data_IF_060888563254
#
_entry.id   IF_060888563254
#
_cell.length_a   1.000
_cell.length_b   1.000
_cell.length_c   1.000
_cell.angle_alpha   90.00
_cell.angle_beta   90.00
_cell.angle_gamma   90.00
#
_symmetry.space_group_name_H-M   'P 1'
#
loop_
_entity.id
_entity.type
_entity.pdbx_description
1 polymer ?
#
# COMPACT_ATOMS: atom_id res chain seq x y z
N UNK A 1 18.64 -72.45 18.25
CA UNK A 1 20.32 -72.24 18.65
C UNK A 1 20.30 -70.53 18.39
N UNK A 2 19.95 -70.27 20.52
CA UNK A 2 21.16 -69.61 21.19
C UNK A 2 22.03 -68.37 20.24
N UNK A 3 21.40 -67.08 20.82
CA UNK A 3 21.93 -66.32 22.25
C UNK A 3 23.31 -65.19 21.25
N UNK A 4 23.72 -63.82 21.50
CA UNK A 4 23.67 -63.33 22.22
C UNK A 4 23.71 -61.80 22.36
N UNK A 5 22.70 -60.96 23.30
CA UNK A 5 23.15 -59.89 23.57
C UNK A 5 24.86 -59.05 23.79
N UNK A 6 25.04 -57.97 23.24
CA UNK A 6 25.61 -57.26 23.97
C UNK A 6 25.44 -55.27 23.71
N UNK A 7 24.34 -55.13 25.36
CA UNK A 7 24.40 -53.61 25.51
C UNK A 7 25.89 -53.20 25.92
N UNK A 8 25.75 -52.11 25.32
CA UNK A 8 26.89 -51.14 26.31
C UNK A 8 26.61 -49.69 26.22
N UNK A 9 26.36 -49.85 27.60
CA UNK A 9 25.83 -48.37 27.97
C UNK A 9 27.22 -47.79 28.49
N UNK A 10 27.03 -46.31 28.19
CA UNK A 10 28.01 -45.09 29.29
C UNK A 10 27.31 -44.01 29.33
N UNK A 11 27.82 -43.43 30.19
CA UNK A 11 27.18 -42.54 30.81
C UNK A 11 27.48 -40.84 30.69
N UNK A 12 26.92 -39.93 31.72
CA UNK A 12 27.44 -38.99 31.50
C UNK A 12 27.88 -37.59 30.47
N UNK A 13 26.61 -36.85 30.69
CA UNK A 13 27.08 -35.61 30.90
C UNK A 13 25.67 -35.07 31.09
N UNK A 14 24.99 -35.40 32.42
CA UNK A 14 24.14 -34.07 33.44
C UNK A 14 24.86 -32.84 33.65
N UNK A 15 24.94 -31.54 33.28
CA UNK A 15 24.91 -30.36 33.68
C UNK A 15 25.03 -29.08 32.89
N UNK A 16 24.11 -28.00 33.23
CA UNK A 16 24.37 -26.55 32.96
C UNK A 16 22.80 -25.98 31.68
N UNK A 17 21.93 -26.03 32.34
CA UNK A 17 21.35 -24.84 32.17
C UNK A 17 19.88 -24.74 33.02
N UNK A 18 20.76 -24.61 34.41
CA UNK A 18 19.16 -23.78 35.26
C UNK A 18 19.46 -22.35 35.56
N UNK A 19 17.96 -22.09 35.21
CA UNK A 19 16.95 -20.65 35.43
C UNK A 19 17.52 -19.52 34.96
N UNK A 20 16.74 -18.73 34.07
CA UNK A 20 16.35 -17.23 34.44
C UNK A 20 15.03 -16.98 33.62
N UNK A 21 14.00 -17.24 34.56
CA UNK A 21 12.47 -16.93 34.17
C UNK A 21 12.75 -15.41 35.23
N UNK A 22 12.58 -14.42 34.16
CA UNK A 22 11.97 -13.30 34.81
C UNK A 22 10.62 -12.62 34.22
N UNK A 23 9.71 -13.18 34.18
CA UNK A 23 8.13 -12.76 33.81
C UNK A 23 8.02 -11.46 34.85
N UNK A 24 7.67 -10.09 33.96
CA UNK A 24 6.71 -9.68 34.94
C UNK A 24 5.61 -9.19 33.93
N UNK A 25 4.89 -9.83 33.37
CA UNK A 25 3.50 -9.83 33.10
C UNK A 25 2.88 -8.68 33.84
N UNK A 26 2.63 -7.58 33.74
CA UNK A 26 1.70 -6.17 34.30
C UNK A 26 0.15 -6.81 33.93
N UNK A 27 -0.77 -7.29 34.87
CA UNK A 27 -2.15 -7.54 34.73
C UNK A 27 -2.87 -5.99 33.47
N UNK A 28 -3.63 -6.68 32.62
CA UNK A 28 -4.61 -6.02 31.88
C UNK A 28 -5.47 -4.51 33.12
N UNK A 29 -5.48 -5.08 33.94
CA UNK A 29 -6.11 -4.44 35.19
C UNK A 29 -5.48 -3.11 35.68
N UNK A 30 -4.63 -3.16 35.68
CA UNK A 30 -3.33 -2.11 36.07
C UNK A 30 -3.35 -1.03 35.29
N UNK A 31 -3.08 -1.39 33.76
CA UNK A 31 -3.28 -0.41 32.38
C UNK A 31 -4.00 0.70 32.74
N UNK A 32 -5.30 0.39 33.10
CA UNK A 32 -6.78 0.79 33.00
C UNK A 32 -6.62 2.16 34.09
N UNK A 33 -6.17 1.78 35.18
CA UNK A 33 -5.64 2.83 36.33
C UNK A 33 -5.10 3.40 36.14
N UNK A 34 -4.09 3.59 35.36
CA UNK A 34 -2.86 4.25 35.14
C UNK A 34 -3.33 5.23 34.45
N UNK A 35 -4.05 5.20 32.60
CA UNK A 35 -4.75 5.75 31.73
C UNK A 35 -6.39 7.12 32.51
N UNK A 36 -6.58 6.55 33.75
CA UNK A 36 -7.82 7.24 34.47
C UNK A 36 -6.61 8.72 35.08
N UNK A 37 -5.63 8.30 35.67
CA UNK A 37 -5.26 8.90 36.79
C UNK A 37 -3.87 9.90 36.24
N UNK A 38 -3.76 9.71 34.52
CA UNK A 38 -3.69 10.54 33.46
C UNK A 38 -4.82 11.28 33.25
N UNK A 39 -5.95 11.31 33.01
CA UNK A 39 -6.87 12.14 32.58
C UNK A 39 -7.10 13.35 33.72
N UNK A 40 -7.25 12.49 34.86
CA UNK A 40 -6.97 13.13 36.18
C UNK A 40 -6.24 14.57 36.58
N UNK A 41 -5.47 14.53 36.00
CA UNK A 41 -4.50 15.58 36.48
C UNK A 41 -4.50 16.41 35.28
N UNK A 42 -5.14 16.48 34.37
CA UNK A 42 -5.16 17.64 33.17
C UNK A 42 -6.57 18.42 33.52
N UNK A 43 -7.16 18.37 34.31
CA UNK A 43 -8.68 19.08 35.05
C UNK A 43 -8.06 20.31 36.30
N UNK A 44 -6.92 20.36 36.85
CA UNK A 44 -6.90 20.92 37.56
C UNK A 44 -5.28 21.98 37.63
N UNK A 45 -5.43 22.75 37.14
CA UNK A 45 -4.33 23.59 36.50
C UNK A 45 -5.22 25.00 36.36
N UNK A 46 -5.94 25.64 37.25
CA UNK A 46 -6.69 27.02 37.47
C UNK A 46 -5.25 27.74 38.35
N UNK A 47 -4.35 28.30 37.60
CA UNK A 47 -3.72 29.44 38.64
C UNK A 47 -4.11 30.74 38.66
N UNK A 48 -4.57 30.77 40.26
CA UNK A 48 -5.43 32.45 40.96
C UNK A 48 -3.92 33.35 41.21
N UNK A 49 -3.64 34.11 40.22
CA UNK A 49 -2.78 35.52 40.49
C UNK A 49 -3.37 36.57 41.70
N UNK A 50 -2.97 36.08 43.07
CA UNK A 50 -3.44 37.53 44.41
C UNK A 50 -2.94 38.35 43.90
N UNK A 51 -3.37 39.49 43.65
CA UNK A 51 -3.42 40.96 44.03
C UNK A 51 -3.54 41.48 45.38
N UNK A 52 -2.06 42.10 45.85
CA UNK A 52 -1.93 43.20 47.11
C UNK A 52 -2.29 44.67 46.86
N UNK A 53 -2.62 45.48 47.34
CA UNK A 53 -3.05 46.83 47.35
C UNK A 53 -2.10 47.78 47.84
N UNK A 54 -1.67 48.40 47.22
CA UNK A 54 -0.97 50.16 47.65
C UNK A 54 -1.81 51.26 47.14
N UNK A 55 -1.93 51.84 48.33
CA UNK A 55 -2.57 53.26 48.48
C UNK A 55 -2.48 54.61 48.12
N UNK A 56 -3.09 55.36 47.41
CA UNK A 56 -3.29 56.95 47.87
C UNK A 56 -2.54 57.62 47.26
N UNK A 57 -3.46 58.36 46.21
CA UNK A 57 -3.86 59.84 45.95
C UNK A 57 -3.12 61.37 46.41
N UNK A 58 -3.21 62.09 44.84
CA UNK A 58 -4.34 62.79 45.24
C UNK A 58 -4.33 63.53 44.01
N UNK A 59 -5.73 64.16 43.54
CA UNK A 59 -6.54 65.06 43.45
C UNK A 59 -6.35 65.85 42.19
N UNK A 60 -6.17 66.14 40.92
CA UNK A 60 -6.95 67.28 40.02
C UNK A 60 -7.82 67.28 39.05
N UNK A 61 -8.84 68.18 38.90
CA UNK A 61 -10.27 68.05 38.35
C UNK A 61 -9.79 68.69 37.41
N UNK A 62 -10.93 68.98 36.46
CA UNK A 62 -11.21 68.36 35.11
C UNK A 62 -11.15 69.29 33.62
N UNK A 63 -10.44 69.01 32.82
CA UNK A 63 -11.35 69.54 31.68
C UNK A 63 -11.99 68.81 30.80
N UNK A 64 -13.06 68.84 30.17
CA UNK A 64 -14.13 68.44 29.81
C UNK A 64 -13.67 68.20 27.87
N UNK A 65 -13.45 67.19 27.20
CA UNK A 65 -13.16 67.28 25.93
C UNK A 65 -13.87 66.04 25.98
N UNK A 66 -15.17 65.73 25.06
CA UNK A 66 -15.70 64.89 24.51
C UNK A 66 -15.11 64.19 23.54
N UNK A 67 -14.26 62.88 23.90
CA UNK A 67 -14.13 61.99 23.35
C UNK A 67 -15.04 60.95 22.64
N UNK A 68 -15.28 61.14 21.33
CA UNK A 68 -15.98 60.20 21.07
C UNK A 68 -15.78 58.90 20.75
N UNK A 69 -16.36 58.21 22.12
CA UNK A 69 -15.98 56.23 21.91
C UNK A 69 -16.23 55.83 20.36
N UNK A 70 -15.14 55.15 20.14
CA UNK A 70 -14.98 54.36 19.06
C UNK A 70 -16.36 52.99 19.36
N UNK A 71 -17.12 53.35 18.29
CA UNK A 71 -18.27 52.50 18.06
C UNK A 71 -17.39 50.53 17.83
N UNK A 72 -18.43 49.97 18.70
CA UNK A 72 -17.40 48.56 18.68
C UNK A 72 -17.43 48.03 17.25
N UNK A 73 -16.57 48.14 16.34
CA UNK A 73 -16.83 46.76 15.11
C UNK A 73 -17.40 46.23 15.28
N UNK A 74 -18.31 45.83 14.51
CA UNK A 74 -19.13 45.16 13.97
C UNK A 74 -18.66 43.91 13.81
N UNK A 75 -18.65 42.75 14.61
CA UNK A 75 -18.50 41.16 14.01
C UNK A 75 -18.31 40.99 12.45
N UNK A 76 -17.90 41.02 12.09
CA UNK A 76 -17.86 40.45 10.12
C UNK A 76 -17.99 38.98 10.38
N UNK A 77 -19.41 38.48 11.24
CA UNK A 77 -19.63 36.92 10.84
C UNK A 77 -18.91 36.71 9.65
N UNK A 78 -17.25 35.81 9.54
CA UNK A 78 -17.03 35.51 8.43
C UNK A 78 -17.69 34.67 7.75
N UNK A 79 -18.11 35.02 6.84
CA UNK A 79 -19.25 34.37 5.72
C UNK A 79 -18.45 32.63 5.53
N UNK A 80 -18.98 31.87 5.61
CA UNK A 80 -18.79 29.98 5.95
C UNK A 80 -17.54 30.27 4.12
N UNK A 81 -16.46 30.22 3.98
CA UNK A 81 -15.73 29.80 3.00
C UNK A 81 -16.34 28.49 2.62
N UNK A 82 -17.26 28.65 1.11
CA UNK A 82 -18.19 27.75 0.26
C UNK A 82 -16.59 26.40 -0.11
N UNK A 83 -16.38 25.70 0.84
CA UNK A 83 -15.39 24.89 -0.07
C UNK A 83 -15.65 23.77 -1.00
N UNK A 84 -15.32 24.07 -2.20
CA UNK A 84 -15.55 23.76 -3.72
C UNK A 84 -15.49 21.55 -3.17
N UNK A 85 -16.70 21.34 -3.63
CA UNK A 85 -16.71 19.75 -2.84
C UNK A 85 -16.13 18.88 -4.24
N UNK A 86 -15.32 17.62 -3.53
CA UNK A 86 -15.02 16.38 -4.03
C UNK A 86 -15.88 15.64 -3.89
N UNK A 87 -15.81 14.84 -5.48
CA UNK A 87 -16.86 13.60 -5.64
C UNK A 87 -15.64 12.37 -5.59
N UNK A 88 -15.75 11.55 -4.43
CA UNK A 88 -15.27 9.99 -4.65
C UNK A 88 -16.12 8.96 -5.52
N UNK A 89 -16.18 8.25 -6.75
CA UNK A 89 -16.86 7.61 -7.25
C UNK A 89 -16.38 6.56 -7.46
N UNK A 90 -16.99 5.15 -6.71
CA UNK A 90 -16.16 4.05 -7.36
C UNK A 90 -17.31 3.53 -8.34
N UNK A 91 -16.47 3.10 -9.75
CA UNK A 91 -17.32 2.52 -10.47
C UNK A 91 -16.77 0.94 -10.53
N UNK A 92 -15.59 0.45 -9.41
CA UNK A 92 -15.53 -0.94 -9.42
C UNK A 92 -14.74 -1.04 -7.74
N UNK A 93 -14.44 -2.37 -7.75
CA UNK A 93 -13.28 -2.49 -6.16
C UNK A 93 -14.24 -2.60 -5.02
N UNK A 94 -15.44 -2.14 -4.87
CA UNK A 94 -16.40 -2.05 -3.80
C UNK A 94 -17.22 -3.40 -3.47
N UNK A 95 -17.03 -3.67 -2.44
CA UNK A 95 -17.43 -5.15 -1.86
C UNK A 95 -17.07 -6.13 -2.91
N UNK A 96 -16.48 -6.06 -3.39
CA UNK A 96 -15.93 -6.99 -4.35
C UNK A 96 -14.45 -7.25 -4.80
N UNK A 97 -13.76 -8.47 -5.31
CA UNK A 97 -12.16 -8.20 -5.35
C UNK A 97 -12.44 -8.15 -6.97
N UNK A 98 -11.43 -6.96 -7.62
CA UNK A 98 -11.19 -6.77 -9.06
C UNK A 98 -12.11 -5.43 -9.52
N UNK A 99 -11.44 -5.11 -10.74
CA UNK A 99 -12.29 -3.96 -11.18
C UNK A 99 -11.82 -2.47 -10.72
N UNK A 100 -10.80 -2.43 -9.93
CA UNK A 100 -10.47 -1.74 -9.02
C UNK A 100 -10.56 0.11 -10.47
N UNK A 101 -11.38 0.79 -9.65
CA UNK A 101 -11.81 2.14 -10.93
C UNK A 101 -12.31 3.16 -9.76
N UNK A 102 -11.57 3.81 -9.47
CA UNK A 102 -12.24 4.94 -8.16
C UNK A 102 -11.73 6.31 -9.41
N UNK A 103 -12.91 7.43 -9.63
CA UNK A 103 -12.91 9.21 -10.40
C UNK A 103 -13.13 9.59 -8.96
N UNK A 104 -12.11 9.96 -8.95
CA UNK A 104 -11.76 11.65 -7.98
C UNK A 104 -12.26 12.86 -8.79
N UNK A 105 -13.00 13.16 -8.52
CA UNK A 105 -13.67 14.77 -9.17
C UNK A 105 -13.81 15.89 -8.50
N UNK A 106 -13.24 17.22 -8.57
CA UNK A 106 -13.55 18.82 -7.73
C UNK A 106 -13.30 19.21 -9.11
N UNK A 107 -14.18 20.35 -8.96
CA UNK A 107 -14.65 21.43 -10.22
C UNK A 107 -15.14 20.59 -11.40
N UNK A 108 -13.96 21.07 -12.27
CA UNK A 108 -13.98 20.76 -13.98
C UNK A 108 -13.08 19.73 -14.12
N UNK A 109 -12.30 19.09 -13.06
CA UNK A 109 -10.97 18.15 -12.93
C UNK A 109 -11.41 17.14 -12.64
N UNK A 110 -11.13 16.39 -13.32
CA UNK A 110 -11.31 14.79 -12.44
C UNK A 110 -10.02 13.83 -13.17
N UNK A 111 -9.69 12.77 -12.38
CA UNK A 111 -8.76 11.41 -12.88
C UNK A 111 -9.37 10.32 -12.24
N UNK A 112 -8.76 9.21 -12.42
CA UNK A 112 -9.13 8.07 -12.40
C UNK A 112 -8.02 7.24 -11.59
N UNK A 113 -8.04 6.46 -10.54
CA UNK A 113 -7.55 5.52 -9.83
C UNK A 113 -7.52 4.30 -9.85
N UNK A 114 -6.69 3.66 -10.73
CA UNK A 114 -6.84 2.52 -11.50
C UNK A 114 -7.59 2.24 -12.55
N UNK A 115 -7.71 1.09 -13.00
CA UNK A 115 -8.11 0.51 -14.38
C UNK A 115 -8.38 -1.19 -14.37
N UNK A 116 -9.03 -1.64 -13.19
CA UNK A 116 -8.65 -3.15 -13.37
C UNK A 116 -9.71 -3.95 -13.98
N UNK A 117 -9.63 -5.33 -13.98
CA UNK A 117 -10.60 -6.39 -14.44
C UNK A 117 -10.63 -7.28 -13.30
N UNK A 118 -11.51 -7.75 -13.53
CA UNK A 118 -12.12 -9.00 -12.76
C UNK A 118 -11.77 -10.19 -13.84
N UNK A 119 -12.20 -11.49 -12.80
CA UNK A 119 -12.11 -12.46 -13.67
C UNK A 119 -13.69 -12.87 -13.78
N UNK A 120 -14.51 -13.55 -15.10
CA UNK A 120 -15.88 -13.97 -14.89
C UNK A 120 -16.10 -14.89 -13.45
N UNK A 121 -17.54 -15.19 -12.90
CA UNK A 121 -17.38 -16.35 -12.73
C UNK A 121 -17.91 -17.40 -13.35
N UNK A 122 -18.30 -18.40 -12.22
CA UNK A 122 -19.65 -19.53 -13.16
C UNK A 122 -20.64 -19.57 -13.51
N UNK A 123 -20.97 -17.72 -13.69
CA UNK A 123 -22.43 -17.54 -14.21
C UNK A 123 -22.34 -17.05 -15.22
N UNK A 124 -21.23 -16.78 -15.29
CA UNK A 124 -20.81 -15.80 -17.03
C UNK A 124 -20.33 -16.48 -17.71
N UNK A 125 -20.92 -17.62 -18.11
CA UNK A 125 -20.45 -18.86 -19.55
C UNK A 125 -20.11 -17.80 -20.63
N UNK A 126 -19.03 -17.92 -21.57
CA UNK A 126 -18.51 -17.22 -22.48
C UNK A 126 -18.15 -15.79 -22.45
N UNK A 127 -17.89 -15.95 -20.98
CA UNK A 127 -17.21 -14.36 -20.78
C UNK A 127 -15.89 -14.23 -20.35
N UNK A 128 -14.76 -13.57 -21.04
CA UNK A 128 -13.27 -13.91 -20.62
C UNK A 128 -12.68 -12.99 -19.37
N UNK A 129 -13.53 -11.77 -19.56
CA UNK A 129 -13.32 -11.10 -18.17
C UNK A 129 -14.10 -9.86 -18.00
N UNK A 130 -14.31 -9.30 -17.12
CA UNK A 130 -14.97 -8.12 -16.70
C UNK A 130 -14.02 -6.63 -16.39
N UNK A 131 -14.89 -5.58 -17.00
CA UNK A 131 -14.27 -4.44 -16.93
C UNK A 131 -15.25 -3.61 -15.99
N UNK A 132 -15.06 -2.00 -15.76
CA UNK A 132 -15.45 -1.32 -14.85
C UNK A 132 -16.65 -0.71 -16.18
N UNK A 133 -17.72 -0.30 -15.35
CA UNK A 133 -18.59 0.95 -16.50
C UNK A 133 -17.88 2.01 -16.65
N UNK A 134 -17.65 2.29 -17.91
CA UNK A 134 -17.03 3.89 -18.08
C UNK A 134 -17.79 5.43 -18.58
N UNK A 135 -18.95 4.51 -18.35
CA UNK A 135 -20.10 5.93 -18.99
C UNK A 135 -20.30 6.83 -18.35
N UNK A 136 -19.91 6.71 -17.10
CA UNK A 136 -19.41 8.20 -16.18
C UNK A 136 -18.56 8.88 -16.60
N UNK A 137 -17.22 8.37 -17.27
CA UNK A 137 -16.19 9.42 -17.52
C UNK A 137 -16.47 9.43 -18.93
N UNK A 138 -17.68 8.77 -20.00
CA UNK A 138 -17.77 9.08 -21.35
C UNK A 138 -18.75 10.52 -21.52
N UNK A 139 -19.71 10.87 -20.77
CA UNK A 139 -20.32 11.42 -19.86
C UNK A 139 -19.57 12.71 -19.34
N UNK A 140 -18.41 12.81 -18.74
CA UNK A 140 -17.96 14.02 -18.12
C UNK A 140 -16.32 14.62 -18.67
N UNK A 141 -16.37 13.53 -20.11
CA UNK A 141 -15.28 13.06 -20.61
C UNK A 141 -13.93 14.53 -20.60
N UNK A 142 -14.83 16.01 -20.95
CA UNK A 142 -14.04 17.01 -20.70
C UNK A 142 -12.99 17.34 -19.54
N UNK A 143 -13.19 16.55 -18.18
CA UNK A 143 -12.74 17.13 -17.20
C UNK A 143 -11.65 16.24 -17.12
N UNK A 144 -11.86 14.91 -17.55
CA UNK A 144 -10.25 13.94 -17.52
C UNK A 144 -9.01 14.34 -17.83
N UNK A 145 -8.25 13.90 -16.65
CA UNK A 145 -7.27 14.27 -16.80
C UNK A 145 -5.72 13.55 -16.86
N UNK A 146 -6.40 12.65 -16.36
CA UNK A 146 -5.65 11.43 -16.32
C UNK A 146 -6.09 9.75 -15.76
N UNK A 147 -4.75 9.22 -15.87
CA UNK A 147 -4.94 7.72 -14.72
C UNK A 147 -3.59 7.93 -14.00
N UNK A 148 -4.20 7.42 -12.33
CA UNK A 148 -3.04 7.63 -11.72
C UNK A 148 -3.38 5.90 -11.27
N UNK A 149 -1.89 4.90 -11.34
CA UNK A 149 -1.99 3.19 -10.89
C UNK A 149 -1.63 3.54 -9.44
N UNK A 150 -2.07 2.56 -9.03
CA UNK A 150 -1.41 2.32 -7.61
C UNK A 150 -0.34 1.18 -7.90
N UNK A 151 -0.69 0.07 -8.43
CA UNK A 151 0.60 -0.99 -8.55
C UNK A 151 0.24 -1.64 -9.82
N UNK A 152 0.44 -2.96 -10.27
CA UNK A 152 0.53 -3.87 -11.46
C UNK A 152 0.32 -5.00 -11.79
N UNK A 153 -1.00 -5.19 -10.74
CA UNK A 153 -2.09 -5.93 -10.81
C UNK A 153 -3.03 -5.71 -11.65
N UNK A 154 -3.21 -7.39 -12.25
CA UNK A 154 -4.51 -7.23 -13.14
C UNK A 154 -5.71 -6.24 -12.93
N UNK A 155 -6.35 -6.97 -11.59
CA UNK A 155 -7.51 -6.04 -10.90
C UNK A 155 -7.32 -4.63 -11.04
N UNK A 156 -5.88 -4.29 -10.80
CA UNK A 156 -5.54 -2.40 -11.16
C UNK A 156 -5.18 -1.87 -12.24
N UNK A 157 -4.81 -3.12 -13.37
CA UNK A 157 -4.36 -2.43 -14.35
C UNK A 157 -4.52 -3.19 -16.09
N UNK A 158 -5.51 -4.20 -15.79
CA UNK A 158 -6.13 -4.94 -16.87
C UNK A 158 -7.03 -4.44 -17.30
N UNK A 159 -7.92 -3.61 -17.09
CA UNK A 159 -8.83 -2.74 -17.62
C UNK A 159 -8.55 -1.39 -18.48
N UNK A 160 -7.60 -1.27 -18.34
CA UNK A 160 -6.81 -0.18 -18.71
C UNK A 160 -6.52 -0.09 -19.93
N UNK A 161 -6.29 -0.90 -21.07
CA UNK A 161 -6.23 -0.70 -22.56
C UNK A 161 -7.75 -0.77 -22.94
N UNK A 162 -8.87 -1.35 -22.63
CA UNK A 162 -10.28 -1.16 -22.93
C UNK A 162 -10.13 0.11 -22.32
N UNK A 163 -10.00 0.89 -22.21
CA UNK A 163 -10.16 2.46 -21.15
C UNK A 163 -10.03 3.47 -21.78
N UNK A 164 -7.69 2.90 -22.55
CA UNK A 164 -7.10 4.21 -23.04
C UNK A 164 -7.58 4.09 -24.69
N UNK A 165 -8.61 2.80 -24.93
CA UNK A 165 -8.85 2.80 -26.66
C UNK A 165 -10.12 4.12 -26.73
N UNK A 166 -10.98 3.99 -25.63
CA UNK A 166 -11.98 5.37 -25.77
C UNK A 166 -11.15 7.01 -25.32
N UNK A 167 -9.98 6.60 -23.95
CA UNK A 167 -9.54 7.97 -23.59
C UNK A 167 -8.15 7.99 -24.08
N UNK A 168 -7.86 8.73 -24.37
CA UNK A 168 -6.44 9.28 -24.79
C UNK A 168 -5.68 9.72 -23.73
N UNK A 169 -5.24 9.34 -22.77
CA UNK A 169 -5.13 10.91 -21.58
C UNK A 169 -3.74 9.91 -20.86
N UNK A 170 -2.79 10.91 -20.58
CA UNK A 170 -1.61 10.57 -20.09
C UNK A 170 -2.03 9.45 -18.47
N UNK A 171 -1.24 8.66 -18.75
CA UNK A 171 -1.23 7.60 -17.39
C UNK A 171 0.27 7.80 -16.28
N UNK A 172 0.04 7.81 -15.27
CA UNK A 172 0.61 7.96 -14.11
C UNK A 172 1.35 6.70 -13.29
N UNK A 173 2.19 6.14 -13.44
CA UNK A 173 2.61 4.92 -12.34
C UNK A 173 4.02 4.88 -12.47
N UNK A 174 4.41 3.91 -11.07
CA UNK A 174 5.81 3.26 -10.54
C UNK A 174 6.42 2.86 -12.25
N UNK A 175 7.67 2.31 -11.82
CA UNK A 175 8.08 1.72 -12.96
C UNK A 175 7.62 0.21 -13.70
N UNK A 176 7.68 -0.10 -12.36
CA UNK A 176 7.66 -1.87 -12.74
C UNK A 176 6.28 -1.69 -13.22
N UNK A 177 5.11 -0.84 -12.84
CA UNK A 177 4.16 -0.69 -13.06
C UNK A 177 3.43 -0.54 -14.65
N UNK A 178 4.20 0.54 -14.87
CA UNK A 178 4.07 0.99 -16.40
C UNK A 178 5.18 -0.07 -17.36
N UNK A 179 5.96 -0.76 -16.90
CA UNK A 179 6.14 -1.71 -17.98
C UNK A 179 5.72 -2.86 -17.86
N UNK A 180 4.61 -3.53 -17.27
CA UNK A 180 4.04 -4.36 -17.23
C UNK A 180 2.49 -3.73 -18.24
N UNK A 181 2.03 -2.43 -17.80
CA UNK A 181 1.26 -1.79 -18.70
C UNK A 181 1.76 -1.70 -20.67
N UNK A 182 2.56 -1.34 -20.19
CA UNK A 182 3.37 -1.54 -21.72
C UNK A 182 3.01 -2.69 -22.12
N UNK A 183 3.30 -3.77 -22.01
CA UNK A 183 3.06 -5.55 -21.92
C UNK A 183 1.75 -5.06 -22.80
N UNK A 184 0.97 -4.70 -21.90
CA UNK A 184 -0.92 -4.78 -22.61
C UNK A 184 -1.19 -3.81 -23.67
N UNK A 185 -0.15 -2.69 -23.57
CA UNK A 185 -0.68 -1.50 -24.48
C UNK A 185 0.04 -2.17 -26.11
N UNK A 186 1.17 -3.03 -26.07
CA UNK A 186 1.84 -3.61 -27.19
C UNK A 186 0.70 -4.95 -27.40
N UNK A 187 0.10 -5.47 -26.62
CA UNK A 187 -1.00 -6.66 -26.89
C UNK A 187 -1.98 -6.11 -27.40
N UNK A 188 -2.92 -4.32 -27.27
CA UNK A 188 -3.89 -4.19 -28.02
C UNK A 188 -3.04 -3.24 -29.26
N UNK A 189 -2.34 -2.92 -29.18
CA UNK A 189 -1.77 -2.50 -30.50
C UNK A 189 -1.66 -0.64 -30.17
N UNK A 190 -1.55 -0.24 -29.01
CA UNK A 190 -1.74 1.09 -27.91
C UNK A 190 -0.26 1.39 -27.96
N UNK A 191 1.07 0.62 -27.94
CA UNK A 191 2.33 0.76 -27.45
C UNK A 191 2.41 2.41 -28.07
N UNK A 192 2.53 3.51 -27.33
CA UNK A 192 3.17 4.91 -28.80
C UNK A 192 2.31 5.75 -28.32
N UNK A 193 1.19 5.31 -28.47
CA UNK A 193 -0.22 6.15 -28.83
C UNK A 193 -0.19 6.66 -27.45
N UNK A 194 -0.46 6.59 -26.30
CA UNK A 194 -0.12 6.63 -24.98
C UNK A 194 1.05 7.28 -24.49
N UNK A 195 0.64 8.23 -23.53
CA UNK A 195 1.59 8.82 -22.76
C UNK A 195 1.70 8.47 -21.38
N UNK A 196 3.11 7.65 -21.15
CA UNK A 196 3.02 6.98 -19.93
C UNK A 196 4.14 8.11 -18.94
N UNK A 197 3.82 7.72 -18.07
CA UNK A 197 4.68 8.95 -17.05
C UNK A 197 5.03 8.25 -15.85
N UNK A 198 6.62 7.79 -15.51
CA UNK A 198 7.15 7.64 -14.48
C UNK A 198 7.22 7.80 -13.39
N UNK A 199 6.43 7.63 -12.22
CA UNK A 199 6.46 8.74 -10.92
C UNK A 199 7.59 8.04 -9.78
N UNK A 200 7.63 8.46 -8.87
CA UNK A 200 8.42 8.08 -7.46
C UNK A 200 7.61 8.27 -6.76
N UNK A 201 7.87 7.53 -5.57
CA UNK A 201 7.40 7.73 -4.20
C UNK A 201 7.49 8.70 -3.72
N UNK A 202 7.15 9.98 -2.87
CA UNK A 202 7.38 11.30 -2.34
C UNK A 202 6.94 12.35 -4.02
N UNK A 203 7.11 12.02 -4.66
CA UNK A 203 6.42 12.77 -6.42
C UNK A 203 5.34 13.02 -5.97
N UNK A 204 5.37 14.53 -6.49
CA UNK A 204 3.88 14.80 -6.85
C UNK A 204 3.34 15.20 -8.45
N UNK A 205 1.96 14.53 -8.53
CA UNK A 205 2.01 15.09 -10.28
C UNK A 205 0.61 16.25 -9.99
N UNK A 206 0.53 17.16 -10.51
CA UNK A 206 -0.76 17.96 -10.69
C UNK A 206 -1.70 17.44 -11.70
N UNK A 207 -2.84 17.45 -11.48
CA UNK A 207 -4.35 16.84 -12.24
C UNK A 207 -5.35 17.89 -12.11
N UNK A 208 -5.05 18.82 -12.95
CA UNK A 208 -6.04 20.13 -12.55
C UNK A 208 -5.83 21.38 -11.23
N UNK A 209 -7.16 21.07 -10.76
CA UNK A 209 -6.92 21.79 -9.13
C UNK A 209 -6.63 21.07 -8.21
N UNK A 210 -6.34 19.86 -8.55
CA UNK A 210 -5.86 18.17 -7.51
C UNK A 210 -4.42 18.08 -7.87
N UNK A 211 -3.67 17.53 -6.53
CA UNK A 211 -2.74 17.11 -7.26
C UNK A 211 -2.29 15.87 -6.08
N UNK A 212 -2.04 14.69 -7.09
CA UNK A 212 -1.12 13.32 -6.23
C UNK A 212 0.25 13.41 -5.77
N UNK A 213 0.07 13.14 -4.72
CA UNK A 213 1.57 12.74 -3.84
C UNK A 213 1.82 10.96 -3.63
N UNK A 214 2.44 10.36 -4.44
CA UNK A 214 3.10 8.93 -4.21
C UNK A 214 3.36 8.05 -3.19
N UNK A 215 3.04 7.65 -2.12
CA UNK A 215 3.43 7.22 -1.04
C UNK A 215 3.72 5.80 -1.26
N UNK A 216 5.09 5.59 -0.75
CA UNK A 216 5.42 3.90 -0.74
C UNK A 216 4.37 3.10 0.51
N UNK A 217 4.01 1.86 -0.49
CA UNK A 217 3.18 0.93 0.22
C UNK A 217 3.85 -0.40 0.45
N UNK A 218 3.89 -1.52 1.20
CA UNK A 218 4.30 -2.47 1.09
C UNK A 218 3.86 -3.70 0.52
N UNK A 219 3.59 -4.27 -0.84
CA UNK A 219 2.61 -4.99 -1.04
C UNK A 219 3.26 -6.37 -1.63
N UNK A 220 2.69 -7.43 -2.47
CA UNK A 220 2.76 -8.84 -2.92
C UNK A 220 3.84 -8.12 -4.24
N UNK A 221 3.92 -7.24 -5.00
CA UNK A 221 4.56 -6.44 -6.13
C UNK A 221 5.10 -5.23 -5.70
N UNK A 222 6.80 -5.29 -6.08
CA UNK A 222 7.74 -4.15 -6.21
C UNK A 222 6.76 -3.23 -6.61
N UNK A 223 7.25 -1.73 -5.94
CA UNK A 223 6.59 -0.49 -6.62
C UNK A 223 5.75 0.01 -6.23
N UNK A 224 4.67 -0.75 -5.20
CA UNK A 224 3.40 -0.47 -4.72
C UNK A 224 3.85 0.74 -4.09
N UNK A 225 2.48 1.71 -4.48
CA UNK A 225 2.20 3.46 -3.90
C UNK A 225 0.65 3.05 -3.84
N UNK A 226 0.40 4.20 -2.06
CA UNK A 226 -0.50 4.39 -2.23
C UNK A 226 -0.47 6.12 -2.65
N UNK A 227 -1.79 7.00 -1.85
CA UNK A 227 -1.86 8.63 -2.59
C UNK A 227 -2.06 9.20 -1.96
N UNK A 228 -1.81 10.77 -1.61
CA UNK A 228 -2.34 11.49 -1.13
C UNK A 228 -2.66 12.62 -2.01
N UNK A 229 -3.94 12.72 -1.98
CA UNK A 229 -4.73 13.51 -2.83
C UNK A 229 -4.74 14.97 -2.22
N UNK A 230 -4.29 16.36 -3.23
CA UNK A 230 -4.53 17.43 -2.33
C UNK A 230 -5.24 18.08 -3.02
N UNK A 231 -6.57 18.28 -2.11
CA UNK A 231 -7.66 18.98 -3.39
C UNK A 231 -8.05 20.72 -1.94
N UNK A 232 -8.26 21.46 -3.20
CA UNK A 232 -9.05 22.60 -2.39
C UNK A 232 -9.85 22.06 -1.11
N UNK A 233 -10.35 21.24 -0.63
CA UNK A 233 -11.75 21.02 -0.04
C UNK A 233 -10.69 20.37 1.20
N UNK A 234 -9.56 19.59 0.95
CA UNK A 234 -8.81 18.60 2.13
C UNK A 234 -7.80 17.82 1.23
N UNK A 235 -7.28 16.94 2.28
CA UNK A 235 -6.45 15.87 1.62
C UNK A 235 -7.61 14.57 1.69
N UNK A 236 -7.20 13.73 0.60
CA UNK A 236 -7.77 12.32 0.73
C UNK A 236 -6.73 11.83 0.69
N UNK A 237 -6.89 10.39 0.97
CA UNK A 237 -5.81 9.06 1.24
C UNK A 237 -6.36 7.93 0.42
N UNK A 238 -5.55 7.45 -0.47
CA UNK A 238 -6.32 6.59 -0.96
C UNK A 238 -4.93 5.09 -0.29
N UNK A 239 -5.31 3.77 -0.10
CA UNK A 239 -3.94 3.13 0.41
C UNK A 239 -3.38 2.79 -0.65
N UNK A 240 -4.39 1.83 -1.80
CA UNK A 240 -3.76 1.12 -2.72
C UNK A 240 -3.63 -0.19 -1.60
N UNK A 241 -3.56 -1.41 -2.10
CA UNK A 241 -3.51 -2.44 -1.77
C UNK A 241 -1.91 -2.69 -0.95
N UNK A 242 -2.60 -2.84 0.27
CA UNK A 242 -1.23 -2.69 1.33
C UNK A 242 -0.84 -3.87 2.43
N UNK A 243 -0.26 -4.18 2.70
CA UNK A 243 0.38 -4.83 4.04
C UNK A 243 1.56 -3.35 5.02
N UNK A 244 1.75 -4.06 6.62
CA UNK A 244 2.43 -3.37 7.19
C UNK A 244 3.61 -4.19 7.13
N UNK A 245 4.83 -4.29 6.52
CA UNK A 245 5.82 -5.48 6.97
C UNK A 245 7.02 -4.72 7.13
N UNK A 246 7.46 -4.79 8.17
CA UNK A 246 8.78 -3.78 8.81
C UNK A 246 10.34 -5.07 8.45
N UNK A 247 9.86 -5.89 7.56
CA UNK A 247 11.31 -6.52 7.37
C UNK A 247 10.56 -7.25 6.21
N UNK A 248 10.95 -6.35 5.38
CA UNK A 248 10.14 -6.50 3.54
C UNK A 248 11.43 -7.64 2.55
N UNK A 249 11.56 -8.11 1.87
CA UNK A 249 12.43 -9.24 1.31
C UNK A 249 13.59 -7.93 0.66
N UNK A 250 12.59 -7.07 -0.55
CA UNK A 250 13.37 -6.11 -0.73
C UNK A 250 12.80 -4.73 -1.40
N UNK A 251 13.18 -3.81 -1.55
CA UNK A 251 12.75 -2.67 -1.35
C UNK A 251 12.58 -1.89 -0.25
N UNK A 252 11.90 -0.38 0.47
CA UNK A 252 11.75 0.30 1.51
C UNK A 252 10.31 -0.43 2.33
N UNK A 253 10.90 0.06 3.47
CA UNK A 253 9.47 0.02 4.62
C UNK A 253 8.21 0.83 3.71
N UNK A 254 7.12 0.60 4.08
CA UNK A 254 6.13 1.31 4.20
C UNK A 254 5.97 2.94 5.04
N UNK A 255 5.86 3.74 4.30
CA UNK A 255 6.06 5.31 4.23
C UNK A 255 4.93 5.66 5.48
N UNK A 256 4.89 4.55 6.23
CA UNK A 256 3.92 5.27 7.84
C UNK A 256 3.92 6.86 8.16
N UNK A 257 5.35 6.83 8.34
CA UNK A 257 5.64 8.74 8.82
C UNK A 257 4.78 9.75 7.97
N UNK A 258 4.97 9.32 7.02
CA UNK A 258 4.09 10.10 5.58
C UNK A 258 2.48 10.19 5.96
N UNK A 259 2.10 8.97 5.84
CA UNK A 259 1.03 8.96 6.68
C UNK A 259 -0.04 9.74 7.79
N UNK A 260 1.18 9.62 9.25
CA UNK A 260 1.02 10.09 10.51
C UNK A 260 1.36 11.53 9.91
N UNK A 261 2.33 12.35 8.95
CA UNK A 261 2.49 13.68 8.82
C UNK A 261 0.79 13.43 8.03
N UNK A 262 0.12 13.83 7.01
CA UNK A 262 -0.30 13.84 6.67
C UNK A 262 -1.84 13.99 7.73
N UNK A 263 -2.29 12.69 8.71
CA UNK A 263 -2.72 12.71 9.90
C UNK A 263 -3.10 13.63 10.24
N UNK A 264 -1.93 14.01 11.23
CA UNK A 264 -1.90 15.39 11.94
C UNK A 264 -2.20 16.49 11.46
N UNK A 265 -2.13 16.71 9.70
CA UNK A 265 -2.69 17.87 9.72
C UNK A 265 -4.10 18.09 8.96
N UNK A 266 -4.55 16.53 9.12
CA UNK A 266 -5.94 16.44 8.86
C UNK A 266 -6.50 15.79 7.64
N UNK A 267 -7.17 15.14 7.53
CA UNK A 267 -7.51 13.56 6.45
C UNK A 267 -8.64 14.36 6.14
N UNK A 268 -9.68 14.58 5.09
CA UNK A 268 -10.76 14.28 4.44
C UNK A 268 -11.63 13.12 4.53
N UNK A 269 -10.92 12.14 4.13
CA UNK A 269 -11.31 10.98 3.46
C UNK A 269 -9.88 10.44 3.39
N UNK A 270 -10.36 8.99 4.51
CA UNK A 270 -9.43 7.71 4.23
C UNK A 270 -9.96 6.65 3.68
N UNK A 271 -9.73 6.51 1.82
CA UNK A 271 -9.57 4.69 0.62
C UNK A 271 -8.57 4.08 1.39
N UNK A 272 -9.08 2.91 2.08
CA UNK A 272 -8.37 1.59 2.83
C UNK A 272 -8.55 0.43 2.04
N UNK A 273 -7.68 -0.33 1.70
CA UNK A 273 -7.66 -1.58 1.25
C UNK A 273 -8.47 -2.37 3.09
N UNK A 274 -9.58 -3.10 2.55
CA UNK A 274 -10.37 -3.60 3.65
C UNK A 274 -10.35 -5.52 3.04
N UNK A 275 -9.31 -5.70 2.35
CA UNK A 275 -9.21 -7.25 1.92
C UNK A 275 -8.72 -7.99 3.30
N UNK A 276 -9.21 -9.07 3.86
CA UNK A 276 -9.53 -9.56 5.18
C UNK A 276 -9.76 -9.01 6.09
N UNK A 277 -10.37 -7.73 6.12
CA UNK A 277 -10.18 -7.29 7.45
C UNK A 277 -11.45 -7.90 8.46
N UNK A 278 -12.17 -8.60 7.68
CA UNK A 278 -12.93 -9.51 8.65
C UNK A 278 -12.29 -11.18 9.03
N UNK A 279 -10.83 -11.15 9.05
CA UNK A 279 -10.16 -12.59 8.93
C UNK A 279 -9.59 -12.22 10.12
N UNK A 280 -9.62 -12.94 11.43
CA UNK A 280 -8.81 -12.69 12.51
C UNK A 280 -6.97 -12.62 12.40
N UNK A 281 -6.58 -12.36 13.09
CA UNK A 281 -5.08 -12.56 12.93
C UNK A 281 -4.06 -11.17 12.29
N UNK A 282 -3.29 -12.16 11.92
CA UNK A 282 -2.14 -10.61 10.63
C UNK A 282 -1.72 -11.37 9.84
N UNK A 283 -1.42 -10.55 8.56
CA UNK A 283 -0.57 -11.11 7.63
C UNK A 283 0.75 -11.12 7.95
N UNK A 284 1.52 -12.34 7.99
CA UNK A 284 3.09 -12.47 8.12
C UNK A 284 4.10 -12.00 6.62
N UNK A 285 5.09 -11.47 7.69
CA UNK A 285 6.25 -11.14 6.41
C UNK A 285 6.58 -12.10 5.39
N UNK A 286 6.95 -11.81 4.14
CA UNK A 286 6.90 -12.44 3.05
C UNK A 286 8.51 -13.29 3.52
N UNK A 287 9.58 -12.64 4.62
CA UNK A 287 10.69 -13.38 4.86
C UNK A 287 10.43 -14.91 5.75
N UNK A 288 9.10 -14.81 6.53
CA UNK A 288 8.97 -16.08 6.57
C UNK A 288 8.42 -17.03 5.60
N UNK A 289 7.49 -17.16 4.78
CA UNK A 289 7.51 -17.51 3.43
C UNK A 289 9.19 -18.29 2.72
N UNK A 290 10.07 -17.60 3.01
CA UNK A 290 11.49 -17.91 2.41
C UNK A 290 12.14 -18.30 3.37
N UNK A 291 12.00 -18.92 4.76
CA UNK A 291 11.81 -19.88 5.64
C UNK A 291 11.42 -21.44 5.36
N UNK A 292 10.16 -21.14 4.73
CA UNK A 292 9.61 -22.99 4.42
C UNK A 292 10.38 -22.85 3.21
N UNK A 293 10.34 -22.07 2.20
CA UNK A 293 10.90 -22.20 1.27
C UNK A 293 12.50 -23.19 1.18
N UNK A 294 13.20 -22.49 2.16
CA UNK A 294 14.54 -23.58 2.36
C UNK A 294 14.48 -24.91 3.32
N UNK A 295 13.53 -25.24 3.83
CA UNK A 295 12.92 -26.18 4.45
C UNK A 295 12.39 -27.06 3.17
N UNK A 296 11.62 -26.74 3.09
CA UNK A 296 10.94 -27.73 1.50
C UNK A 296 11.34 -27.94 -0.18
N UNK A 297 13.00 -27.15 0.19
CA UNK A 297 14.15 -27.45 -0.70
C UNK A 297 14.95 -28.57 0.06
N UNK A 298 15.55 -28.16 1.23
CA UNK A 298 16.36 -29.43 1.70
C UNK A 298 15.48 -30.50 1.65
N UNK A 299 14.24 -31.08 1.72
CA UNK A 299 13.48 -31.84 1.86
C UNK A 299 13.28 -32.88 0.28
N UNK A 300 13.55 -32.17 -0.31
CA UNK A 300 13.01 -31.95 -1.89
C UNK A 300 14.54 -32.68 -2.43
N UNK A 301 15.34 -33.25 -1.97
CA UNK A 301 17.04 -33.38 -2.43
C UNK A 301 16.65 -34.48 -3.70
N UNK A 302 17.28 -34.84 -4.85
CA UNK A 302 16.95 -35.65 -5.95
C UNK A 302 15.20 -35.69 -5.84
N UNK A 303 14.43 -34.60 -6.20
CA UNK A 303 13.06 -34.32 -6.53
C UNK A 303 12.96 -33.55 -7.22
N UNK A 304 12.13 -33.30 -8.68
CA UNK A 304 11.50 -32.18 -9.39
C UNK A 304 10.87 -31.56 -8.14
N UNK A 305 10.53 -30.37 -7.77
CA UNK A 305 9.77 -29.09 -7.29
C UNK A 305 8.64 -28.45 -8.56
N UNK A 306 7.50 -28.54 -7.90
CA UNK A 306 6.84 -27.27 -8.67
C UNK A 306 5.96 -26.62 -7.80
N UNK A 307 6.11 -25.11 -8.19
CA UNK A 307 5.98 -24.36 -7.27
C UNK A 307 4.53 -23.73 -8.20
N UNK A 308 2.97 -23.79 -7.39
CA UNK A 308 2.25 -22.52 -8.02
C UNK A 308 2.11 -21.40 -6.84
N UNK A 309 2.17 -19.99 -8.04
CA UNK A 309 2.35 -18.74 -7.13
C UNK A 309 1.88 -17.90 -8.30
N UNK A 310 1.07 -16.94 -7.85
CA UNK A 310 0.92 -15.72 -8.59
C UNK A 310 1.74 -15.18 -8.87
N UNK A 311 1.27 -14.84 -10.19
CA UNK A 311 2.76 -14.45 -11.65
C UNK A 311 3.70 -13.11 -10.96
N UNK A 312 2.60 -12.05 -10.71
CA UNK A 312 2.82 -10.74 -9.74
C UNK A 312 3.23 -11.05 -8.53
N UNK A 313 3.46 -12.00 -7.82
CA UNK A 313 4.28 -12.30 -6.84
C UNK A 313 5.41 -12.28 -6.43
N UNK A 314 6.39 -10.73 -7.45
CA UNK A 314 7.42 -11.15 -8.38
C UNK A 314 8.81 -11.31 -6.53
N UNK A 315 8.57 -10.72 -5.48
CA UNK A 315 9.33 -10.85 -4.46
C UNK A 315 9.21 -12.57 -3.97
N UNK A 316 8.06 -12.99 -3.93
CA UNK A 316 8.07 -14.84 -4.10
C UNK A 316 8.97 -15.58 -4.82
N UNK A 317 8.77 -14.92 -6.56
CA UNK A 317 9.64 -15.57 -7.53
C UNK A 317 10.96 -15.36 -6.78
N UNK A 318 11.10 -14.01 -6.64
CA UNK A 318 12.99 -14.01 -5.94
C UNK A 318 13.34 -15.04 -5.16
N UNK A 319 12.48 -15.37 -4.09
CA UNK A 319 13.13 -15.78 -3.22
C UNK A 319 13.23 -17.64 -3.42
N UNK A 320 11.99 -17.86 -4.76
CA UNK A 320 11.95 -19.28 -5.27
C UNK A 320 13.09 -19.74 -6.25
N UNK A 321 13.89 -18.01 -6.82
CA UNK A 321 14.82 -18.25 -7.41
C UNK A 321 16.64 -18.61 -6.74
N UNK A 322 16.45 -17.48 -5.27
CA UNK A 322 17.37 -17.27 -4.96
C UNK A 322 17.63 -19.21 -3.88
N UNK A 323 16.39 -19.56 -3.74
CA UNK A 323 16.39 -20.81 -2.93
C UNK A 323 16.93 -22.06 -4.24
N UNK A 324 16.71 -21.74 -5.45
CA UNK A 324 17.01 -22.73 -6.27
C UNK A 324 18.92 -22.48 -7.05
N UNK A 325 19.38 -21.07 -6.69
CA UNK A 325 21.19 -20.90 -6.66
C UNK A 325 21.52 -22.03 -5.36
N UNK A 326 21.17 -21.28 -4.38
CA UNK A 326 21.64 -22.30 -3.32
C UNK A 326 21.62 -23.85 -3.43
N UNK A 327 20.90 -24.40 -3.65
CA UNK A 327 20.64 -25.51 -4.24
C UNK A 327 21.03 -26.20 -5.24
N UNK A 328 21.60 -25.22 -5.95
CA UNK A 328 22.49 -25.85 -7.48
C UNK A 328 21.29 -25.96 -8.85
N UNK A 329 20.26 -25.95 -8.39
CA UNK A 329 19.29 -26.37 -9.36
C UNK A 329 18.46 -24.73 -10.48
N UNK A 330 18.01 -25.65 -11.38
CA UNK A 330 17.38 -24.98 -12.39
C UNK A 330 15.96 -24.52 -11.99
N UNK A 331 15.60 -23.50 -13.11
CA UNK A 331 14.11 -23.07 -12.94
C UNK A 331 13.88 -22.74 -14.35
N UNK A 332 12.71 -22.81 -14.65
CA UNK A 332 11.71 -23.35 -15.84
C UNK A 332 10.66 -22.02 -15.55
N UNK A 333 10.25 -21.39 -16.25
CA UNK A 333 8.92 -20.41 -16.02
C UNK A 333 7.71 -21.29 -17.14
N UNK A 334 6.42 -21.57 -16.34
CA UNK A 334 5.33 -22.05 -17.23
C UNK A 334 4.42 -20.98 -17.09
N UNK A 335 3.49 -20.29 -18.44
CA UNK A 335 2.58 -19.35 -18.08
C UNK A 335 2.87 -18.02 -18.47
N UNK A 336 2.17 -17.77 -19.54
CA UNK A 336 2.09 -16.30 -20.20
C UNK A 336 2.23 -15.24 -19.32
N UNK A 337 1.49 -15.14 -18.65
CA UNK A 337 1.53 -14.05 -17.67
C UNK A 337 2.93 -13.95 -16.96
N UNK A 338 3.43 -15.40 -16.14
CA UNK A 338 4.30 -15.38 -15.73
C UNK A 338 5.86 -14.91 -16.28
N UNK A 339 5.96 -15.85 -17.75
CA UNK A 339 6.99 -14.98 -18.19
C UNK A 339 7.09 -13.93 -18.65
N UNK A 340 5.72 -13.31 -19.19
CA UNK A 340 5.98 -11.65 -18.96
C UNK A 340 6.14 -10.75 -17.53
N UNK A 341 5.86 -11.13 -16.49
CA UNK A 341 6.10 -10.49 -15.27
C UNK A 341 7.72 -10.68 -15.05
N UNK A 342 8.10 -11.83 -14.98
CA UNK A 342 9.41 -12.61 -14.63
C UNK A 342 10.62 -11.81 -15.83
N UNK A 343 10.35 -11.52 -17.09
CA UNK A 343 10.71 -11.14 -18.24
C UNK A 343 11.17 -9.65 -17.96
N UNK A 344 9.99 -8.62 -17.84
CA UNK A 344 9.72 -7.87 -17.70
C UNK A 344 10.90 -6.85 -16.08
N UNK A 345 10.22 -7.92 -14.74
CA UNK A 345 11.27 -7.53 -13.59
C UNK A 345 12.63 -7.69 -14.00
N UNK A 346 13.31 -8.90 -14.60
CA UNK A 346 14.03 -9.14 -15.00
C UNK A 346 15.30 -7.60 -15.71
N UNK A 347 14.34 -7.02 -16.73
CA UNK A 347 14.35 -6.07 -17.23
C UNK A 347 14.70 -4.84 -16.68
N UNK A 348 13.95 -4.40 -15.92
CA UNK A 348 13.34 -3.45 -14.95
C UNK A 348 14.70 -3.75 -13.63
N UNK A 349 15.08 -4.73 -13.33
CA UNK A 349 15.53 -5.26 -12.27
C UNK A 349 15.28 -5.28 -11.04
N UNK A 350 14.35 -5.51 -11.30
CA UNK A 350 13.53 -5.97 -9.76
C UNK A 350 13.92 -7.43 -9.80
N UNK A 351 14.36 -8.60 -10.41
CA UNK A 351 14.97 -9.48 -10.14
C UNK A 351 15.85 -10.19 -10.51
N UNK A 352 16.34 -10.70 -9.85
CA UNK A 352 18.30 -11.08 -9.83
C UNK A 352 18.06 -12.69 -9.83
N UNK A 353 18.83 -12.60 -11.45
CA UNK A 353 18.69 -14.09 -11.99
C UNK A 353 19.85 -14.17 -12.25
N UNK A 354 21.15 -15.27 -11.81
CA UNK A 354 22.33 -15.71 -11.91
C UNK A 354 21.95 -16.33 -13.28
N UNK A 355 22.96 -16.49 -14.54
CA UNK A 355 23.17 -16.36 -15.71
C UNK A 355 23.03 -18.08 -16.09
N UNK A 356 22.00 -18.72 -16.50
CA UNK A 356 21.93 -20.25 -16.44
C UNK A 356 21.24 -20.89 -15.78
N UNK A 357 20.43 -19.97 -14.74
CA UNK A 357 19.44 -20.22 -13.89
C UNK A 357 18.26 -20.38 -14.57
N UNK A 358 18.11 -19.94 -14.92
CA UNK A 358 16.59 -19.62 -15.90
C UNK A 358 16.69 -20.81 -17.20
N UNK A 359 16.02 -21.56 -17.23
CA UNK A 359 15.68 -22.48 -18.34
C UNK A 359 14.45 -22.56 -19.23
N UNK A 360 15.13 -22.97 -20.21
CA UNK A 360 13.35 -23.40 -20.93
C UNK A 360 12.66 -24.12 -20.89
N UNK A 361 11.08 -24.23 -20.26
CA UNK A 361 10.20 -25.53 -20.10
C UNK A 361 10.52 -26.63 -21.18
N UNK A 362 10.70 -26.50 -22.46
CA UNK A 362 10.62 -27.49 -23.14
C UNK A 362 11.98 -28.38 -23.16
N UNK A 363 12.89 -27.68 -22.24
CA UNK A 363 14.41 -28.62 -22.22
C UNK A 363 14.21 -28.71 -20.46
N UNK A 364 13.31 -29.20 -19.99
CA UNK A 364 13.68 -29.36 -18.57
C UNK A 364 13.42 -30.67 -18.60
N UNK A 365 13.18 -31.39 -19.22
CA UNK A 365 13.24 -33.19 -19.60
C UNK A 365 15.04 -33.49 -19.55
N UNK A 366 15.52 -32.67 -19.84
CA UNK A 366 17.39 -32.85 -20.19
C UNK A 366 18.25 -32.74 -18.95
N UNK A 367 17.23 -32.46 -17.37
CA UNK A 367 17.89 -31.83 -16.53
C UNK A 367 17.41 -33.08 -15.46
N UNK A 368 18.17 -33.66 -14.92
CA UNK A 368 18.02 -34.58 -13.41
C UNK A 368 16.94 -34.17 -12.53
N UNK A 369 16.32 -34.69 -11.49
CA UNK A 369 15.45 -34.06 -10.83
C UNK A 369 16.15 -33.29 -9.93
#
# INVERSE_FOLDING_TARGET
>A
MNEKNNTVKNPTQKRFFRKKQNKSEIPLAQASKELDRVKSQRASGSVKKTLQPRNETPQRKPQNTQQRRPRPAANRVKEPVRRTPVKIIPLGGLNEIGKNFTVIECSNDMFVIDCGLAFPDSEMPGVDIVIPDFSYVEKNQEKLRGVVLTHGHEDHIGGLPYFLKKFNVPVYGTRLTLGLVEGKLKEHGLLGTVKLNVVTPRQTVKLGCMAVEFIRVNHSIPDAVGMAIHTPAGVLIHTGDFKVDYTPIEGGIIDLPRFAELGNKGVLALMADSTNAERPGYTMSERKVGESFVKLFNKAEGKRIIIATFASNVHRVQQIINNAVTHGRKVAVSGRSMVNVISKGIELGYLKVPDGVLVDIDTVSRYEP
#
